data_IF_920167897840
#
_entry.id   IF_920167897840
#
_cell.length_a   1.000
_cell.length_b   1.000
_cell.length_c   1.000
_cell.angle_alpha   90.00
_cell.angle_beta   90.00
_cell.angle_gamma   90.00
#
_symmetry.space_group_name_H-M   'P 1'
#
loop_
_entity.id
_entity.type
_entity.pdbx_description
1 polymer ?
#
# COMPACT_ATOMS: atom_id res chain seq x y z
N UNK A 1 0.90 8.88 15.25
CA UNK A 1 1.86 8.81 16.06
C UNK A 1 2.77 8.83 17.36
N UNK A 2 2.06 10.70 17.95
CA UNK A 2 2.77 10.94 18.76
C UNK A 2 2.49 10.36 20.06
N UNK A 3 1.29 9.85 20.65
CA UNK A 3 0.46 8.91 21.21
C UNK A 3 1.07 7.82 21.15
N UNK A 4 1.25 7.02 20.20
CA UNK A 4 2.05 5.65 20.13
C UNK A 4 3.17 5.90 20.46
N UNK A 5 4.50 7.00 19.96
CA UNK A 5 5.67 7.22 20.81
C UNK A 5 5.92 7.62 22.55
N UNK A 6 4.75 7.52 22.69
CA UNK A 6 4.42 8.24 24.35
C UNK A 6 4.17 6.99 24.88
N UNK A 7 3.30 5.82 24.48
CA UNK A 7 3.16 4.85 25.05
C UNK A 7 4.37 3.97 25.03
N UNK A 8 5.01 3.61 23.56
CA UNK A 8 6.12 2.88 23.24
C UNK A 8 7.31 3.17 24.30
N UNK A 9 7.48 4.78 24.76
CA UNK A 9 8.52 5.06 26.15
C UNK A 9 8.26 4.64 27.24
N UNK A 10 7.04 4.58 27.20
CA UNK A 10 6.02 3.80 28.64
C UNK A 10 6.20 2.59 28.67
N UNK A 11 6.85 1.84 27.66
CA UNK A 11 6.56 0.07 27.35
C UNK A 11 5.39 -0.75 27.68
N UNK A 12 3.95 0.70 26.98
CA UNK A 12 3.14 -0.01 26.91
C UNK A 12 2.65 -1.00 25.42
N UNK A 13 2.95 0.12 24.68
CA UNK A 13 3.28 -1.16 22.97
C UNK A 13 4.51 -1.37 23.11
N UNK A 14 4.43 -2.19 21.76
CA UNK A 14 5.62 -2.66 21.33
C UNK A 14 6.24 -1.67 20.20
N UNK A 15 7.06 -2.23 19.10
CA UNK A 15 7.32 -1.17 17.85
C UNK A 15 6.23 -1.48 16.63
N UNK A 16 6.09 -0.04 16.68
CA UNK A 16 5.49 0.37 15.57
C UNK A 16 6.35 1.20 14.35
N UNK A 17 5.06 1.23 13.33
CA UNK A 17 5.98 1.81 12.44
C UNK A 17 5.28 3.52 12.21
N UNK A 18 6.13 4.17 12.40
CA UNK A 18 5.31 5.72 11.83
C UNK A 18 5.04 6.06 10.78
N UNK A 19 3.74 6.48 10.58
CA UNK A 19 3.29 7.43 9.26
C UNK A 19 4.06 8.57 9.21
N UNK A 20 4.83 9.47 10.35
CA UNK A 20 5.36 10.56 10.41
C UNK A 20 5.62 10.69 8.85
N UNK A 21 5.78 12.14 8.26
CA UNK A 21 6.92 12.42 7.23
C UNK A 21 6.12 11.50 5.75
N UNK A 22 5.22 10.65 5.44
CA UNK A 22 4.97 9.92 4.79
C UNK A 22 3.22 9.84 4.06
N UNK A 23 2.31 11.35 5.24
CA UNK A 23 0.99 11.19 5.27
C UNK A 23 0.31 10.99 4.17
N UNK A 24 0.78 12.27 3.28
CA UNK A 24 0.47 12.76 2.06
C UNK A 24 0.19 11.52 1.29
N UNK A 25 1.11 10.65 1.01
CA UNK A 25 1.13 9.63 0.15
C UNK A 25 -0.14 8.15 0.72
N UNK A 26 -0.33 8.40 2.16
CA UNK A 26 -1.37 7.70 2.47
C UNK A 26 -2.89 7.73 2.17
N UNK A 27 -3.14 9.60 2.86
CA UNK A 27 -4.37 10.51 2.93
C UNK A 27 -4.32 10.67 1.49
N UNK A 28 -3.57 10.75 -0.01
CA UNK A 28 -3.89 11.72 -1.14
C UNK A 28 -3.98 10.39 -1.72
N UNK A 29 -3.67 8.98 -1.69
CA UNK A 29 -3.85 8.02 -2.50
C UNK A 29 -5.23 6.77 -1.37
N UNK A 30 -5.50 7.36 -0.66
CA UNK A 30 -7.23 6.46 0.30
C UNK A 30 -8.12 7.04 -0.26
N UNK A 31 -7.77 8.53 -0.71
CA UNK A 31 -9.36 9.35 -0.91
C UNK A 31 -10.02 9.06 -2.30
N UNK A 32 -9.28 8.09 -3.17
CA UNK A 32 -9.48 7.95 -4.53
C UNK A 32 -10.24 6.61 -4.59
N UNK A 33 -10.25 5.98 -3.60
CA UNK A 33 -10.93 4.63 -3.50
C UNK A 33 -12.31 4.93 -2.68
N UNK A 34 -13.21 4.14 -4.15
CA UNK A 34 -14.21 4.09 -3.54
C UNK A 34 -14.91 2.84 -2.45
N UNK A 35 -16.30 2.95 -1.73
CA UNK A 35 -16.07 1.56 -0.47
C UNK A 35 -15.89 0.45 -1.27
N UNK A 36 -16.11 0.46 -2.46
CA UNK A 36 -16.31 -0.97 -3.21
C UNK A 36 -14.81 -1.65 -3.17
N UNK A 37 -13.63 -0.53 -3.69
CA UNK A 37 -12.28 -1.22 -3.64
C UNK A 37 -12.02 -1.47 -2.81
N UNK A 38 -10.76 -2.47 -3.25
CA UNK A 38 -9.86 -3.19 -2.04
C UNK A 38 -8.52 -2.15 -1.90
N UNK A 39 -8.26 -2.18 -0.43
CA UNK A 39 -7.07 -1.79 -0.36
C UNK A 39 -6.10 -2.84 0.73
N UNK A 40 -4.94 -2.98 0.43
CA UNK A 40 -3.86 -3.93 0.56
C UNK A 40 -2.91 -3.31 1.57
N UNK A 41 -2.67 -2.93 2.57
CA UNK A 41 -1.64 -2.27 3.35
C UNK A 41 -0.42 -3.40 3.87
N UNK A 42 0.51 -3.13 3.93
CA UNK A 42 1.67 -3.72 4.52
C UNK A 42 1.70 -3.27 6.01
N UNK A 43 2.43 -2.24 6.48
CA UNK A 43 2.52 -1.69 8.18
C UNK A 43 2.41 -0.39 8.81
N UNK A 44 2.97 0.57 7.25
CA UNK A 44 2.75 1.67 7.44
C UNK A 44 1.64 3.00 6.91
N UNK A 45 0.24 2.15 7.18
CA UNK A 45 -0.73 2.46 6.27
C UNK A 45 -1.95 3.30 7.33
N UNK A 46 -1.22 3.21 8.37
CA UNK A 46 -2.52 3.78 8.97
C UNK A 46 -3.21 4.97 9.45
N UNK A 47 -2.74 5.71 8.15
CA UNK A 47 -3.35 7.22 8.19
C UNK A 47 -4.51 6.75 7.18
N UNK A 48 -4.00 5.57 5.95
CA UNK A 48 -4.77 5.24 4.77
C UNK A 48 -6.15 4.45 5.49
N UNK A 49 -5.53 3.42 6.74
CA UNK A 49 -6.76 2.96 7.39
C UNK A 49 -8.00 3.30 8.30
N UNK A 50 -7.05 4.50 9.15
CA UNK A 50 -8.40 5.67 9.33
C UNK A 50 -9.21 6.23 8.52
N UNK A 51 -8.84 6.43 6.87
CA UNK A 51 -9.69 7.50 6.21
C UNK A 51 -10.49 6.09 5.86
N UNK A 52 -10.10 4.65 5.77
CA UNK A 52 -11.46 3.64 5.40
C UNK A 52 -12.00 2.75 6.59
N UNK A 53 -11.91 3.78 8.09
CA UNK A 53 -12.81 3.82 9.24
C UNK A 53 -12.38 2.52 10.23
N UNK A 54 -10.91 2.24 9.86
CA UNK A 54 -10.39 1.75 10.78
C UNK A 54 -10.39 2.81 12.04
N UNK A 55 -10.46 2.29 13.42
CA UNK A 55 -10.52 3.12 14.58
C UNK A 55 -9.13 3.70 15.26
N UNK A 56 -9.02 4.79 15.88
CA UNK A 56 -7.06 4.60 17.17
C UNK A 56 -7.00 4.00 17.46
N UNK A 57 -8.64 3.23 18.04
CA UNK A 57 -8.61 2.10 19.61
C UNK A 57 -7.92 1.36 18.86
N UNK A 58 -8.56 0.42 17.56
CA UNK A 58 -7.76 -0.73 16.68
C UNK A 58 -6.07 -0.12 16.55
N UNK A 59 -5.79 0.62 16.20
CA UNK A 59 -4.65 0.82 15.61
C UNK A 59 -3.87 0.72 17.09
N UNK A 60 -4.10 1.72 18.64
CA UNK A 60 -3.25 0.94 19.98
C UNK A 60 -3.96 -0.12 20.14
N UNK A 61 -4.62 -1.20 19.87
CA UNK A 61 -4.82 -2.40 20.49
C UNK A 61 -4.04 -3.08 19.37
N UNK A 62 -4.07 -2.94 18.11
CA UNK A 62 -2.97 -3.37 17.13
C UNK A 62 -1.35 -3.86 17.80
N UNK A 63 -1.02 -2.64 17.71
CA UNK A 63 0.35 -2.25 18.23
C UNK A 63 0.57 -2.70 19.67
N UNK A 64 -0.44 -2.43 20.61
CA UNK A 64 -0.54 -3.11 22.29
C UNK A 64 -0.15 -4.88 22.07
N UNK A 65 -0.51 -5.24 20.82
CA UNK A 65 0.09 -6.80 20.69
C UNK A 65 -1.86 -7.87 20.73
N UNK A 66 -2.78 -6.87 20.91
CA UNK A 66 -4.43 -7.40 21.07
C UNK A 66 -4.61 -7.99 19.80
N UNK A 67 -5.45 -9.35 19.53
CA UNK A 67 -6.00 -9.88 18.58
C UNK A 67 -6.92 -8.71 17.64
N UNK A 68 -7.77 -8.27 18.80
CA UNK A 68 -8.74 -7.47 18.69
C UNK A 68 -8.60 -6.23 17.23
N UNK A 69 -7.34 -6.04 17.92
CA UNK A 69 -6.94 -4.35 17.17
C UNK A 69 -6.47 -5.25 15.74
N UNK A 70 -6.12 -6.56 15.61
CA UNK A 70 -6.09 -6.77 14.24
C UNK A 70 -7.50 -6.93 12.80
N UNK A 71 -8.62 -7.01 13.73
CA UNK A 71 -9.74 -7.22 13.33
C UNK A 71 -10.09 -5.82 11.97
N UNK A 72 -10.52 -6.63 10.47
CA UNK A 72 -10.80 -5.46 10.09
C UNK A 72 -12.51 -5.81 10.04
N UNK A 73 -13.45 -4.94 9.92
CA UNK A 73 -14.70 -4.78 10.13
C UNK A 73 -14.88 -5.81 8.22
N UNK A 74 -16.54 -6.02 8.78
CA UNK A 74 -16.77 -6.90 6.87
C UNK A 74 -17.42 -6.12 6.23
N UNK A 75 -17.29 -5.11 6.34
CA UNK A 75 -18.30 -3.96 5.62
C UNK A 75 -17.33 -3.13 4.47
N UNK A 76 -15.81 -3.52 5.40
CA UNK A 76 -14.75 -2.73 4.39
C UNK A 76 -13.47 -3.64 3.67
N UNK A 77 -13.35 -3.43 2.76
CA UNK A 77 -12.91 -4.22 1.79
C UNK A 77 -10.89 -3.77 2.20
N UNK A 78 -10.74 -3.73 3.12
CA UNK A 78 -9.25 -3.89 3.37
C UNK A 78 -8.58 -5.61 3.60
N UNK A 79 -7.41 -5.92 3.68
CA UNK A 79 -6.81 -6.64 3.67
C UNK A 79 -6.10 -6.67 5.08
N UNK A 80 -6.10 -7.42 6.03
CA UNK A 80 -5.15 -7.06 7.65
C UNK A 80 -3.85 -6.49 7.42
N UNK A 81 -3.42 -5.95 8.43
CA UNK A 81 -1.80 -5.67 8.41
C UNK A 81 -0.84 -6.73 8.08
N UNK A 82 0.19 -6.43 7.04
CA UNK A 82 0.80 -7.44 6.55
C UNK A 82 2.61 -7.65 7.02
N UNK A 83 3.16 -7.77 7.71
CA UNK A 83 4.39 -7.45 8.09
C UNK A 83 5.70 -8.51 6.81
N UNK A 84 5.04 -9.51 6.65
CA UNK A 84 6.23 -10.12 5.18
C UNK A 84 6.41 -9.28 3.90
N UNK A 85 7.81 -8.75 4.12
CA UNK A 85 7.81 -7.29 3.23
C UNK A 85 7.69 -7.60 1.40
N UNK A 86 6.39 -7.30 0.62
CA UNK A 86 6.56 -7.65 -0.22
C UNK A 86 4.95 -8.65 -0.69
N UNK A 87 4.69 -9.70 -0.02
CA UNK A 87 3.80 -10.72 0.12
C UNK A 87 2.37 -10.10 -0.08
N UNK A 88 1.77 -8.89 0.38
CA UNK A 88 0.99 -8.21 -0.16
C UNK A 88 0.54 -7.85 -0.80
N UNK A 89 2.02 -7.72 -2.72
CA UNK A 89 1.38 -7.18 -3.51
C UNK A 89 0.97 -8.80 -4.94
N UNK A 90 1.19 -9.64 -3.95
CA UNK A 90 0.39 -10.88 -4.47
C UNK A 90 -1.14 -11.03 -4.23
N UNK A 91 -1.75 -11.02 -3.41
CA UNK A 91 -2.30 -10.94 -2.59
C UNK A 91 -3.54 -9.72 -3.38
N UNK A 92 -3.20 -7.89 -3.71
CA UNK A 92 -3.70 -7.56 -4.37
C UNK A 92 -4.11 -7.69 -6.03
N UNK A 93 -3.01 -8.76 -6.63
CA UNK A 93 -2.91 -8.82 -7.70
C UNK A 93 -4.18 -10.00 -7.81
N UNK A 94 -3.90 -10.83 -7.03
CA UNK A 94 -5.41 -11.76 -6.85
C UNK A 94 -6.71 -11.75 -6.80
N UNK A 95 -6.70 -10.41 -5.56
CA UNK A 95 -8.22 -9.65 -5.70
C UNK A 95 -8.65 -8.87 -6.99
N UNK A 96 -7.90 -7.93 -7.57
CA UNK A 96 -7.84 -7.54 -8.87
C UNK A 96 -8.42 -8.40 -9.85
N UNK A 97 -7.59 -9.57 -9.83
CA UNK A 97 -8.03 -10.40 -11.03
C UNK A 97 -9.57 -11.10 -10.42
N UNK A 98 -9.82 -11.59 -9.25
CA UNK A 98 -10.76 -11.65 -9.25
C UNK A 98 -12.02 -11.22 -9.76
N UNK A 99 -11.90 -9.63 -9.08
CA UNK A 99 -12.66 -8.50 -9.54
C UNK A 99 -13.16 -8.92 -11.14
N UNK A 100 -11.66 -8.57 -12.05
CA UNK A 100 -11.94 -8.43 -13.22
C UNK A 100 -13.04 -9.30 -13.81
N UNK A 101 -12.54 -10.72 -13.25
CA UNK A 101 -13.17 -11.75 -13.51
C UNK A 101 -14.61 -12.21 -13.48
N UNK A 102 -15.13 -11.47 -12.58
CA UNK A 102 -16.16 -10.96 -12.16
C UNK A 102 -17.19 -10.20 -12.55
N UNK A 103 -16.35 -9.29 -13.70
CA UNK A 103 -17.01 -8.23 -14.02
C UNK A 103 -17.20 -6.59 -13.39
N UNK A 104 -16.60 -6.86 -12.60
CA UNK A 104 -16.54 -5.31 -11.52
C UNK A 104 -15.44 -4.42 -12.39
N UNK A 105 -15.78 -2.56 -11.39
CA UNK A 105 -14.74 -2.09 -12.19
C UNK A 105 -14.08 -1.55 -10.42
N UNK A 106 -14.20 -2.15 -9.67
CA UNK A 106 -13.37 -2.13 -8.29
C UNK A 106 -11.60 -2.37 -8.78
N UNK A 107 -11.05 -1.75 -8.33
CA UNK A 107 -9.84 -1.82 -7.73
C UNK A 107 -8.87 -1.78 -6.61
N UNK A 108 -7.75 -2.43 -6.61
CA UNK A 108 -7.05 -2.95 -6.02
C UNK A 108 -5.79 -2.00 -5.49
N UNK A 109 -6.16 -1.18 -4.90
CA UNK A 109 -4.76 -0.62 -4.36
C UNK A 109 -3.60 -1.61 -3.78
N UNK A 110 -2.44 -1.37 -3.57
CA UNK A 110 -1.56 -1.99 -2.45
C UNK A 110 -0.46 -0.40 -2.34
N UNK A 111 -0.30 -0.85 -1.29
CA UNK A 111 0.90 -0.17 -0.42
C UNK A 111 1.86 -1.39 -0.06
N UNK A 112 3.43 -0.25 -0.39
CA UNK A 112 4.59 -1.02 0.10
C UNK A 112 5.53 -0.32 0.19
N UNK A 113 6.85 -0.39 0.76
CA UNK A 113 8.24 0.20 0.64
C UNK A 113 9.08 0.01 -0.31
N UNK A 114 9.91 0.36 -0.71
CA UNK A 114 11.37 0.79 -1.60
C UNK A 114 11.98 -0.63 -1.61
N UNK A 115 11.74 -1.15 -0.23
CA UNK A 115 12.76 -2.53 0.00
C UNK A 115 12.15 -3.42 -0.22
N UNK A 116 10.50 -3.51 -0.77
CA UNK A 116 10.00 -4.73 -1.18
C UNK A 116 10.48 -5.12 -2.57
N UNK A 117 10.72 -3.65 -3.32
CA UNK A 117 10.87 -4.10 -4.64
C UNK A 117 11.98 -4.77 -5.14
N UNK A 118 12.91 -5.12 -3.87
CA UNK A 118 13.85 -6.42 -4.23
C UNK A 118 13.55 -7.38 -3.79
N UNK A 119 12.17 -7.77 -3.80
CA UNK A 119 11.45 -9.25 -3.00
C UNK A 119 10.96 -9.67 -4.28
N UNK A 120 11.29 -11.19 -4.80
CA UNK A 120 10.67 -12.33 -5.60
C UNK A 120 9.18 -11.52 -5.96
N UNK A 121 8.48 -11.67 -4.91
CA UNK A 121 6.54 -11.59 -4.83
C UNK A 121 6.41 -10.34 -5.90
N UNK A 122 7.05 -9.02 -5.83
CA UNK A 122 6.90 -7.91 -6.02
C UNK A 122 6.89 -7.94 -7.66
N UNK A 123 8.25 -8.47 -8.67
CA UNK A 123 8.13 -9.17 -9.67
C UNK A 123 6.96 -10.28 -9.96
N UNK A 124 7.06 -10.70 -9.62
CA UNK A 124 5.77 -11.67 -10.24
C UNK A 124 4.95 -11.39 -9.86
N UNK A 125 3.66 -10.39 -8.87
CA UNK A 125 2.92 -9.41 -8.80
C UNK A 125 2.91 -8.62 -10.00
N UNK A 126 4.06 -7.64 -10.85
CA UNK A 126 3.78 -7.19 -11.80
C UNK A 126 4.17 -8.28 -12.56
N UNK A 127 4.18 -8.59 -13.03
CA UNK A 127 4.30 -9.41 -14.29
C UNK A 127 2.63 -9.94 -14.60
N UNK A 128 2.72 -10.72 -13.32
CA UNK A 128 0.87 -11.35 -13.54
C UNK A 128 0.14 -10.37 -14.14
N UNK A 129 -0.11 -8.83 -13.21
CA UNK A 129 -0.57 -7.59 -13.11
C UNK A 129 -0.44 -7.20 -14.72
N UNK A 130 0.62 -7.62 -15.45
CA UNK A 130 1.09 -6.77 -16.98
C UNK A 130 0.33 -7.84 -18.24
N UNK A 131 0.51 -9.15 -17.65
CA UNK A 131 0.06 -9.86 -18.43
C UNK A 131 -1.49 -10.19 -18.73
N UNK A 132 -2.46 -10.24 -17.18
CA UNK A 132 -3.87 -10.48 -17.12
C UNK A 132 -4.50 -8.64 -17.32
N UNK A 133 -3.65 -7.56 -17.07
CA UNK A 133 -4.14 -6.38 -16.85
C UNK A 133 -5.32 -6.28 -15.35
N UNK A 134 -4.84 -6.84 -14.58
CA UNK A 134 -5.47 -6.55 -13.58
C UNK A 134 -5.65 -5.41 -12.81
N UNK A 135 -6.86 -4.89 -12.28
CA UNK A 135 -7.50 -3.76 -11.73
C UNK A 135 -6.41 -3.50 -10.20
N UNK A 136 -5.07 -3.32 -10.27
CA UNK A 136 -4.17 -3.27 -9.40
C UNK A 136 -3.29 -2.02 -9.96
N UNK A 137 -2.95 -0.84 -8.83
CA UNK A 137 -2.38 0.19 -8.42
C UNK A 137 -1.36 -0.10 -7.37
N UNK A 138 -0.03 -0.25 -7.54
CA UNK A 138 1.13 -0.30 -7.03
C UNK A 138 1.72 0.90 -6.64
N UNK A 139 1.24 1.04 -5.20
CA UNK A 139 2.01 2.74 -4.63
C UNK A 139 3.40 2.22 -3.54
N UNK A 140 4.28 2.92 -4.13
CA UNK A 140 5.47 2.07 -3.38
C UNK A 140 5.47 3.15 -2.94
N UNK A 141 5.98 3.75 -1.42
CA UNK A 141 6.61 4.74 -0.63
C UNK A 141 7.93 4.46 -0.24
N UNK A 142 8.87 5.38 -1.30
CA UNK A 142 9.76 5.23 -1.28
C UNK A 142 10.54 6.36 -0.09
N UNK A 143 10.44 6.16 0.84
CA UNK A 143 11.25 6.34 2.08
C UNK A 143 12.71 6.40 1.85
N UNK A 144 13.26 5.87 0.77
CA UNK A 144 14.84 5.27 0.66
C UNK A 144 15.96 3.95 1.71
N UNK A 145 15.24 3.28 2.39
CA UNK A 145 15.31 2.83 3.67
C UNK A 145 14.51 1.63 3.75
N UNK A 146 15.24 0.36 3.75
CA UNK A 146 14.69 -0.47 4.09
C UNK A 146 15.34 -1.31 5.43
N UNK A 147 14.59 -0.87 6.36
CA UNK A 147 15.06 -0.72 7.66
C UNK A 147 16.84 -0.37 7.76
N UNK A 148 17.95 -0.92 7.66
CA UNK A 148 19.06 -0.13 7.69
C UNK A 148 19.83 -0.12 6.39
N UNK A 149 19.22 -0.33 5.28
CA UNK A 149 19.74 -0.29 3.90
C UNK A 149 19.42 0.51 3.13
N UNK A 150 19.82 1.59 2.96
CA UNK A 150 19.74 2.59 1.74
C UNK A 150 19.49 1.85 0.57
N UNK A 151 18.54 2.93 -0.01
CA UNK A 151 18.06 2.34 -1.48
C UNK A 151 19.32 1.96 -2.79
N UNK A 152 19.92 3.05 -2.37
CA UNK A 152 21.14 3.01 -3.31
C UNK A 152 22.25 1.61 -2.98
N UNK A 153 21.81 1.34 -1.90
CA UNK A 153 22.33 -0.68 -1.68
C UNK A 153 21.57 -1.73 -1.97
N UNK A 154 20.29 -1.41 -2.88
CA UNK A 154 19.50 -1.80 -2.81
C UNK A 154 19.15 -2.77 -4.08
N UNK A 155 19.09 -1.60 -5.27
CA UNK A 155 18.77 -1.33 -6.59
C UNK A 155 19.71 -0.55 -7.19
N UNK A 156 20.45 -0.20 -8.72
CA UNK A 156 20.97 0.42 -9.57
C UNK A 156 19.87 1.04 -10.47
N UNK A 157 18.48 1.23 -10.57
CA UNK A 157 17.66 1.38 -11.32
C UNK A 157 17.54 3.21 -10.41
N UNK A 158 17.32 4.05 -11.86
CA UNK A 158 17.70 5.12 -11.25
C UNK A 158 16.31 5.79 -10.85
N UNK A 159 15.38 5.38 -10.96
CA UNK A 159 13.63 5.41 -10.22
C UNK A 159 13.24 4.14 -9.63
N UNK A 160 12.71 3.75 -8.74
CA UNK A 160 11.51 2.42 -9.15
C UNK A 160 10.24 2.44 -10.00
N UNK A 161 10.19 3.18 -10.10
CA UNK A 161 9.05 3.24 -11.20
C UNK A 161 9.63 2.89 -12.58
N UNK A 162 10.87 2.77 -12.60
CA UNK A 162 11.25 1.92 -13.98
C UNK A 162 11.06 0.39 -13.80
N UNK A 163 10.81 -0.12 -12.90
CA UNK A 163 10.59 -1.28 -12.77
C UNK A 163 9.35 -1.88 -13.29
N UNK A 164 8.72 -1.06 -13.12
CA UNK A 164 7.28 -1.19 -13.78
C UNK A 164 6.68 -1.74 -15.27
N UNK A 165 8.03 -0.93 -16.24
CA UNK A 165 7.98 -0.81 -17.36
C UNK A 165 8.29 -2.02 -17.67
N UNK A 166 9.81 -2.94 -17.46
CA UNK A 166 10.17 -3.83 -17.65
C UNK A 166 8.90 -5.38 -17.16
N UNK A 167 7.68 -5.09 -16.51
CA UNK A 167 6.76 -5.51 -16.71
C UNK A 167 5.19 -5.25 -17.78
N UNK A 168 5.83 -4.74 -18.42
CA UNK A 168 4.54 -3.54 -19.51
C UNK A 168 3.69 -2.59 -18.17
N UNK A 169 3.96 -2.54 -17.46
CA UNK A 169 2.76 -1.81 -16.34
C UNK A 169 3.42 -0.60 -16.72
N UNK A 170 2.35 0.59 -16.76
CA UNK A 170 2.88 1.50 -16.75
C UNK A 170 3.48 2.75 -14.95
N UNK A 171 4.29 3.12 -15.15
CA UNK A 171 5.38 3.33 -13.79
C UNK A 171 5.32 4.86 -13.24
N UNK A 172 4.78 5.71 -12.48
CA UNK A 172 5.00 7.05 -12.64
C UNK A 172 5.40 7.78 -11.17
N UNK A 173 6.38 8.34 -11.15
CA UNK A 173 6.71 9.36 -10.18
C UNK A 173 5.93 10.55 -10.09
N UNK A 174 5.61 10.24 -8.24
CA UNK A 174 4.92 12.02 -8.32
C UNK A 174 6.09 11.69 -6.64
N UNK A 175 5.87 13.44 -6.38
CA UNK A 175 6.20 13.66 -5.05
C UNK A 175 5.19 12.90 -4.08
N UNK A 176 5.36 12.53 -3.21
CA UNK A 176 4.95 12.21 -2.01
C UNK A 176 4.85 12.60 -1.02
N UNK A 177 4.97 13.72 -0.71
CA UNK A 177 4.85 14.69 0.63
C UNK A 177 3.64 15.82 -0.15
N UNK A 178 3.35 16.04 -1.14
CA UNK A 178 2.07 16.65 -2.00
C UNK A 178 1.01 15.91 -1.91
N UNK A 179 -0.19 16.16 -1.37
CA UNK A 179 -1.14 15.66 -1.07
C UNK A 179 -2.07 15.51 -2.59
N UNK A 180 -2.35 16.49 -3.14
CA UNK A 180 -3.04 16.91 -4.28
C UNK A 180 -2.04 16.00 -5.43
N UNK A 181 -0.41 16.45 -5.76
CA UNK A 181 0.06 15.02 -6.62
C UNK A 181 -0.19 14.03 -6.22
N UNK A 182 -0.38 13.30 -5.24
CA UNK A 182 -0.73 11.73 -4.87
C UNK A 182 -1.81 11.73 -5.52
N UNK A 183 -3.19 12.04 -4.80
CA UNK A 183 -4.39 12.39 -5.77
C UNK A 183 -4.82 12.33 -7.02
N UNK A 184 -3.95 13.15 -7.56
CA UNK A 184 -4.71 12.99 -9.34
C UNK A 184 -3.57 12.75 -9.97
N UNK A 185 -2.27 11.44 -9.37
CA UNK A 185 -1.78 10.38 -10.01
C UNK A 185 -2.39 9.26 -9.63
N UNK A 186 -2.52 9.02 -8.21
CA UNK A 186 -3.90 7.63 -7.53
C UNK A 186 -5.03 7.71 -8.77
N UNK A 187 -5.76 8.65 -8.89
CA UNK A 187 -6.54 9.35 -9.54
C UNK A 187 -6.61 8.30 -10.63
N UNK A 188 -5.77 9.10 -11.86
CA UNK A 188 -5.23 8.47 -13.34
C UNK A 188 -5.45 7.19 -13.47
N UNK A 189 -4.27 6.49 -12.60
CA UNK A 189 -3.98 5.35 -12.24
C UNK A 189 -5.35 4.48 -11.96
N UNK A 190 -6.21 4.72 -11.06
CA UNK A 190 -7.83 3.87 -10.65
C UNK A 190 -8.24 4.12 -12.32
N UNK A 191 -8.63 5.46 -12.43
CA UNK A 191 -9.63 5.44 -14.01
C UNK A 191 -8.97 4.79 -14.92
N UNK A 192 -7.91 4.38 -15.48
CA UNK A 192 -7.25 3.35 -16.33
C UNK A 192 -7.13 1.83 -16.22
N UNK A 193 -7.21 1.92 -14.34
CA UNK A 193 -7.45 0.12 -13.97
C UNK A 193 -8.86 -0.16 -14.37
N UNK A 194 -9.93 1.24 -13.82
CA UNK A 194 -11.27 0.24 -14.22
C UNK A 194 -11.32 0.24 -15.82
N UNK A 195 -10.87 1.32 -16.58
CA UNK A 195 -10.93 0.66 -17.95
C UNK A 195 -10.42 -0.31 -18.47
N UNK A 196 -9.81 -1.06 -17.79
CA UNK A 196 -9.61 -2.09 -18.53
C UNK A 196 -7.99 -2.15 -18.86
N UNK A 197 -7.58 -0.95 -18.74
CA UNK A 197 -6.07 -0.83 -19.66
C UNK A 197 -5.08 -1.85 -18.57
N UNK A 198 -5.17 -1.80 -17.21
CA UNK A 198 -4.36 -2.70 -16.25
C UNK A 198 -3.75 -1.61 -15.56
#
# INVERSE_FOLDING_TARGET
DERMWRLQRQGRIGTFAPVKGQEAANVGSAAVLRDSDWMVVAFRESAAELMRGRTMEDLLLYYGGYNEGGYVPEDINNLPTSIPVGSQTLHAVGIGWAMKYRGKDDVALVYFGDGATSQGDFHEALNFAGVFKTPTIFLCQNNQWAISVPRSHQTKSKTLAQKALAHGVPGIQVDGNDVLAVYAATKEAAERARSGEG
#
